data_IF_200811176268
#
_entry.id   IF_200811176268
#
_cell.length_a   1.000
_cell.length_b   1.000
_cell.length_c   1.000
_cell.angle_alpha   90.00
_cell.angle_beta   90.00
_cell.angle_gamma   90.00
#
_symmetry.space_group_name_H-M   'P 1'
#
loop_
_entity.id
_entity.type
_entity.pdbx_description
1 polymer ?
#
# COMPACT_ATOMS: atom_id res chain seq x y z
N UNK A 1 -11.16 -47.07 -34.96
CA UNK A 1 -10.04 -45.74 -35.40
C UNK A 1 -9.84 -44.99 -33.57
N UNK A 2 -8.87 -44.85 -33.35
CA UNK A 2 -8.40 -44.16 -32.17
C UNK A 2 -8.38 -42.68 -32.30
N UNK A 3 -9.45 -41.97 -31.48
CA UNK A 3 -9.14 -40.57 -31.81
C UNK A 3 -7.81 -39.78 -31.78
N UNK A 4 -7.19 -38.90 -32.76
CA UNK A 4 -5.98 -38.31 -32.85
C UNK A 4 -6.00 -37.27 -31.38
N UNK A 5 -5.04 -37.55 -30.81
CA UNK A 5 -4.64 -36.25 -30.15
C UNK A 5 -4.98 -35.15 -30.60
N UNK A 6 -5.60 -34.19 -30.52
CA UNK A 6 -5.70 -32.89 -30.84
C UNK A 6 -4.07 -31.58 -30.16
N UNK A 7 -3.51 -32.18 -31.18
CA UNK A 7 -2.52 -31.11 -30.55
C UNK A 7 -2.74 -30.00 -31.63
N UNK A 8 -3.60 -28.96 -31.61
CA UNK A 8 -3.06 -27.72 -32.53
C UNK A 8 -2.10 -27.07 -32.37
N UNK A 9 -1.13 -27.29 -33.59
CA UNK A 9 0.26 -26.63 -33.03
C UNK A 9 -0.20 -24.68 -33.51
N UNK A 10 0.46 -24.26 -32.23
CA UNK A 10 0.61 -22.61 -32.36
C UNK A 10 1.58 -22.39 -33.97
N UNK A 11 0.96 -21.36 -34.43
CA UNK A 11 1.45 -20.99 -35.76
C UNK A 11 1.66 -19.27 -35.55
N UNK A 12 3.43 -19.15 -35.77
CA UNK A 12 3.09 -17.58 -35.91
C UNK A 12 2.86 -16.86 -36.57
N UNK A 13 2.63 -15.55 -36.13
CA UNK A 13 1.72 -14.54 -37.33
C UNK A 13 3.28 -13.79 -38.12
N UNK A 14 4.50 -13.76 -37.53
CA UNK A 14 5.09 -13.14 -38.05
C UNK A 14 5.18 -11.29 -37.40
N UNK A 15 4.62 -11.41 -36.44
CA UNK A 15 4.29 -9.88 -35.48
C UNK A 15 5.01 -10.21 -34.17
N UNK A 16 5.44 -11.79 -34.08
CA UNK A 16 6.14 -11.97 -32.53
C UNK A 16 5.06 -12.78 -31.88
N UNK A 17 3.49 -12.79 -32.54
CA UNK A 17 2.68 -13.76 -31.69
C UNK A 17 2.34 -15.11 -32.38
N UNK A 18 1.39 -15.65 -31.51
CA UNK A 18 1.29 -16.98 -32.29
C UNK A 18 -0.19 -17.06 -32.05
N UNK A 19 -0.96 -18.20 -33.15
CA UNK A 19 -2.05 -18.61 -33.28
C UNK A 19 -2.97 -19.85 -33.59
N UNK A 20 -3.89 -20.44 -33.03
CA UNK A 20 -3.97 -21.77 -33.16
C UNK A 20 -5.87 -21.71 -33.46
N UNK A 21 -5.85 -22.40 -34.34
CA UNK A 21 -7.62 -22.28 -34.70
C UNK A 21 -8.39 -23.58 -34.59
N UNK A 22 -9.53 -23.87 -34.00
CA UNK A 22 -10.17 -25.40 -34.01
C UNK A 22 -11.68 -25.25 -33.61
N UNK A 23 -12.24 -26.27 -34.55
CA UNK A 23 -13.93 -25.75 -34.20
C UNK A 23 -14.41 -26.79 -33.07
N UNK A 24 -15.20 -26.47 -32.11
CA UNK A 24 -15.98 -27.06 -31.05
C UNK A 24 -17.30 -27.21 -31.89
N UNK A 25 -17.90 -28.29 -31.50
CA UNK A 25 -19.20 -28.91 -31.33
C UNK A 25 -20.06 -28.65 -30.35
N UNK A 26 -21.42 -28.61 -30.07
CA UNK A 26 -22.40 -29.02 -29.00
C UNK A 26 -21.93 -29.79 -28.43
N UNK A 27 -21.53 -29.62 -27.03
CA UNK A 27 -21.16 -30.54 -25.83
C UNK A 27 -19.66 -31.22 -25.71
N UNK A 28 -19.03 -30.77 -26.42
CA UNK A 28 -17.74 -30.84 -27.02
C UNK A 28 -16.30 -29.81 -25.92
N UNK A 29 -15.62 -30.44 -24.77
CA UNK A 29 -14.87 -29.75 -23.72
C UNK A 29 -13.57 -30.00 -24.81
N UNK A 30 -12.87 -28.40 -24.44
CA UNK A 30 -11.09 -28.12 -24.76
C UNK A 30 -10.84 -27.80 -23.07
N UNK A 31 -9.44 -28.74 -23.13
CA UNK A 31 -8.24 -27.86 -22.22
C UNK A 31 -7.13 -27.53 -22.17
N UNK A 32 -6.72 -26.64 -22.25
CA UNK A 32 -5.18 -25.81 -22.92
C UNK A 32 -4.69 -25.33 -21.25
N UNK A 33 -3.30 -25.20 -21.54
CA UNK A 33 -2.39 -24.82 -20.70
C UNK A 33 -1.64 -24.07 -21.35
N UNK A 34 -1.39 -23.03 -20.59
CA UNK A 34 -0.49 -22.04 -21.15
C UNK A 34 0.56 -22.12 -20.05
N UNK A 35 1.83 -22.49 -19.89
CA UNK A 35 2.74 -22.81 -19.46
C UNK A 35 4.22 -21.69 -19.45
N UNK A 36 4.73 -20.53 -18.54
CA UNK A 36 6.16 -20.61 -18.94
C UNK A 36 7.17 -20.97 -17.89
N UNK A 37 8.05 -21.41 -19.00
CA UNK A 37 9.55 -22.22 -17.94
C UNK A 37 10.58 -21.17 -17.92
N UNK A 38 11.59 -20.76 -16.85
CA UNK A 38 12.76 -20.44 -17.11
C UNK A 38 13.51 -21.48 -18.19
N UNK A 39 13.85 -22.69 -18.04
CA UNK A 39 14.64 -23.48 -18.54
C UNK A 39 13.75 -24.18 -19.13
N UNK A 40 14.61 -24.59 -20.98
CA UNK A 40 14.05 -25.54 -22.04
C UNK A 40 13.65 -26.56 -21.87
N UNK A 41 13.11 -27.40 -20.64
CA UNK A 41 13.05 -28.68 -20.04
C UNK A 41 11.45 -28.78 -20.27
N UNK A 42 10.18 -27.48 -19.93
CA UNK A 42 9.16 -28.13 -20.70
C UNK A 42 8.68 -28.74 -21.66
N UNK A 43 8.57 -30.09 -21.51
CA UNK A 43 7.92 -31.19 -21.83
C UNK A 43 6.66 -31.15 -22.08
N UNK A 44 5.42 -30.85 -23.50
CA UNK A 44 4.32 -30.82 -23.63
C UNK A 44 3.74 -31.84 -23.16
N UNK A 45 2.85 -31.57 -22.01
CA UNK A 45 2.32 -32.04 -21.52
C UNK A 45 0.50 -31.95 -21.86
N UNK A 46 0.11 -33.28 -22.52
CA UNK A 46 -1.43 -33.07 -22.54
C UNK A 46 -2.52 -32.90 -21.69
N UNK A 47 -3.18 -31.39 -22.00
CA UNK A 47 -4.10 -31.63 -20.59
C UNK A 47 -5.25 -32.29 -21.09
N UNK A 48 -6.22 -33.11 -19.61
CA UNK A 48 -7.04 -33.88 -19.80
C UNK A 48 -7.85 -33.34 -19.11
N UNK A 49 -9.37 -33.58 -18.90
CA UNK A 49 -10.23 -33.40 -18.09
C UNK A 49 -9.84 -33.90 -16.87
N UNK A 50 -9.51 -34.81 -16.73
CA UNK A 50 -8.48 -35.29 -15.34
C UNK A 50 -7.86 -34.79 -14.76
N UNK A 51 -6.67 -34.12 -15.84
CA UNK A 51 -5.67 -33.32 -15.44
C UNK A 51 -6.35 -31.32 -14.82
N UNK A 52 -7.08 -31.37 -15.15
CA UNK A 52 -8.11 -30.14 -15.47
C UNK A 52 -8.45 -30.41 -13.86
N UNK A 53 -9.64 -31.35 -13.67
CA UNK A 53 -10.14 -31.03 -12.77
C UNK A 53 -9.09 -31.16 -11.18
N UNK A 54 -8.38 -31.82 -11.26
CA UNK A 54 -7.67 -32.21 -10.26
C UNK A 54 -6.31 -31.20 -9.96
N UNK A 55 -6.39 -30.31 -10.94
CA UNK A 55 -5.05 -28.47 -10.90
C UNK A 55 -6.14 -28.02 -10.28
N UNK A 56 -7.87 -28.00 -10.50
CA UNK A 56 -8.73 -27.02 -10.63
C UNK A 56 -9.08 -27.25 -8.38
N UNK A 57 -9.47 -28.24 -8.07
CA UNK A 57 -9.86 -28.65 -7.03
C UNK A 57 -8.80 -28.46 -6.08
N UNK A 58 -7.44 -28.99 -6.48
CA UNK A 58 -5.89 -28.83 -5.44
C UNK A 58 -6.21 -26.96 -5.17
N UNK A 59 -6.15 -25.90 -6.53
CA UNK A 59 -6.28 -24.61 -6.69
C UNK A 59 -7.63 -24.23 -5.62
N UNK A 60 -9.02 -24.54 -5.39
CA UNK A 60 -9.60 -24.37 -4.96
C UNK A 60 -9.76 -24.62 -3.63
N UNK A 61 -9.15 -25.95 -2.98
CA UNK A 61 -8.74 -26.84 -1.29
C UNK A 61 -7.78 -25.47 -0.90
N UNK A 62 -6.60 -25.22 -1.75
CA UNK A 62 -5.85 -24.27 -1.09
C UNK A 62 -6.33 -22.75 -0.68
N UNK A 63 -6.92 -22.28 -1.89
CA UNK A 63 -7.52 -20.74 -1.29
C UNK A 63 -8.69 -21.28 -0.03
N UNK A 64 -9.40 -21.85 -0.34
CA UNK A 64 -10.23 -22.32 0.90
C UNK A 64 -10.03 -22.62 1.90
N UNK A 65 -8.96 -23.43 2.09
CA UNK A 65 -7.79 -23.75 3.25
C UNK A 65 -7.39 -22.69 4.07
N UNK A 66 -6.68 -21.84 3.36
CA UNK A 66 -6.19 -20.51 3.16
C UNK A 66 -7.01 -19.40 4.01
N UNK A 67 -8.09 -19.61 3.53
CA UNK A 67 -9.04 -18.41 4.11
C UNK A 67 -9.71 -18.57 5.02
N UNK A 68 -9.62 -20.12 5.86
CA UNK A 68 -10.45 -20.78 6.45
C UNK A 68 -9.49 -20.17 8.17
N UNK A 69 -8.45 -19.64 7.57
CA UNK A 69 -7.77 -19.34 8.48
C UNK A 69 -7.89 -17.75 9.10
N UNK A 70 -8.78 -17.14 8.27
CA UNK A 70 -9.26 -15.91 8.58
C UNK A 70 -10.00 -15.67 9.61
N UNK A 71 -9.60 -14.84 10.42
CA UNK A 71 -10.48 -14.90 11.86
C UNK A 71 -11.57 -13.68 12.34
N UNK A 72 -11.47 -12.69 11.14
CA UNK A 72 -12.57 -11.94 10.87
C UNK A 72 -13.40 -12.10 11.23
N UNK A 73 -14.38 -11.93 12.04
CA UNK A 73 -15.82 -12.22 11.82
C UNK A 73 -17.00 -11.25 11.62
N UNK A 74 -16.67 -9.61 11.73
CA UNK A 74 -17.05 -8.27 11.62
C UNK A 74 -18.30 -8.16 10.50
N UNK A 75 -18.78 -7.23 10.49
CA UNK A 75 -20.00 -7.15 9.27
C UNK A 75 -19.83 -6.87 8.33
N UNK A 76 -18.31 -6.49 7.55
CA UNK A 76 -18.24 -6.82 6.25
C UNK A 76 -17.16 -8.15 5.42
N UNK A 77 -17.16 -8.73 6.42
CA UNK A 77 -16.75 -9.99 6.50
C UNK A 77 -16.47 -10.62 4.65
N UNK A 78 -17.55 -10.75 3.87
CA UNK A 78 -17.34 -10.85 2.09
C UNK A 78 -16.27 -10.20 1.96
N UNK A 79 -15.95 -8.51 2.33
CA UNK A 79 -15.38 -7.39 1.61
C UNK A 79 -13.93 -7.29 2.00
N UNK A 80 -13.97 -7.98 3.46
CA UNK A 80 -12.47 -7.88 4.20
C UNK A 80 -11.84 -9.36 3.61
N UNK A 81 -12.69 -10.06 3.36
CA UNK A 81 -11.68 -11.60 2.73
C UNK A 81 -11.65 -11.15 1.73
N UNK A 82 -12.12 -10.98 0.40
CA UNK A 82 -12.11 -10.34 -0.32
C UNK A 82 -10.60 -9.69 -0.77
N UNK A 83 -10.55 -8.75 -0.36
CA UNK A 83 -9.52 -7.73 0.24
C UNK A 83 -8.02 -8.77 0.66
N UNK A 84 -8.06 -9.69 1.24
CA UNK A 84 -6.97 -10.30 1.67
C UNK A 84 -6.53 -11.55 0.70
N UNK A 85 -7.62 -12.28 0.10
CA UNK A 85 -7.23 -13.06 -0.97
C UNK A 85 -6.70 -11.78 -1.95
N UNK A 86 -6.55 -10.60 -1.99
CA UNK A 86 -5.94 -9.98 -3.46
C UNK A 86 -4.58 -9.86 -2.52
N UNK A 87 -4.30 -9.47 -1.49
CA UNK A 87 -3.09 -9.01 -0.42
C UNK A 87 -2.10 -10.53 -1.36
N UNK A 88 -2.82 -11.79 -0.50
CA UNK A 88 -2.37 -13.02 -0.89
C UNK A 88 -1.91 -13.39 -2.44
N UNK A 89 -2.38 -12.43 -3.14
CA UNK A 89 -2.18 -12.94 -4.81
C UNK A 89 -0.96 -11.73 -5.22
N UNK A 90 -0.96 -10.58 -4.32
CA UNK A 90 0.03 -9.68 -4.75
C UNK A 90 1.47 -10.15 -3.79
N UNK A 91 1.63 -11.47 -2.99
CA UNK A 91 2.28 -11.69 -2.57
C UNK A 91 3.22 -12.45 -3.15
N UNK A 92 4.61 -11.88 -3.19
CA UNK A 92 5.67 -12.74 -4.29
C UNK A 92 6.20 -13.90 -3.49
N UNK A 93 5.32 -15.38 -3.29
CA UNK A 93 5.95 -16.29 -2.80
C UNK A 93 7.41 -16.59 -2.17
N UNK A 94 7.91 -16.29 -3.00
CA UNK A 94 9.27 -17.10 -2.88
C UNK A 94 10.31 -16.05 -1.68
N UNK A 95 9.81 -14.53 -1.80
CA UNK A 95 10.56 -14.11 -0.37
C UNK A 95 9.43 -12.92 0.43
N UNK A 96 8.25 -13.24 0.16
CA UNK A 96 7.15 -12.61 0.82
C UNK A 96 6.95 -11.06 0.35
N UNK A 97 7.44 -10.70 -0.41
CA UNK A 97 7.67 -9.50 -0.81
C UNK A 97 5.86 -8.85 -1.63
N UNK A 98 5.45 -8.12 -0.93
CA UNK A 98 4.34 -7.43 -1.91
C UNK A 98 4.09 -6.48 -2.48
N UNK A 99 3.74 -6.74 -4.28
CA UNK A 99 4.02 -5.40 -4.79
C UNK A 99 2.74 -4.41 -4.63
N UNK A 100 2.93 -3.36 -5.00
CA UNK A 100 2.22 -2.19 -4.96
C UNK A 100 0.55 -2.31 -5.57
N UNK A 101 0.91 -3.17 -6.66
CA UNK A 101 -0.19 -3.60 -7.79
C UNK A 101 0.82 -4.27 -8.40
N UNK A 102 0.34 -5.08 -9.30
CA UNK A 102 0.41 -6.51 -10.35
C UNK A 102 0.28 -5.22 -11.90
N UNK A 103 0.37 -3.53 -12.37
CA UNK A 103 0.03 -3.41 -13.12
C UNK A 103 0.95 -2.23 -13.41
N UNK A 104 1.64 -1.52 -14.40
CA UNK A 104 2.57 -0.51 -14.59
C UNK A 104 1.15 0.11 -15.91
N UNK A 105 1.23 1.87 -15.63
CA UNK A 105 1.05 2.90 -16.68
C UNK A 105 -0.60 2.97 -16.23
N UNK A 106 -1.13 2.01 -15.59
CA UNK A 106 -2.19 2.93 -15.82
C UNK A 106 -2.51 3.90 -15.08
N UNK A 107 -3.43 4.71 -15.99
CA UNK A 107 -3.57 6.25 -15.75
C UNK A 107 -4.87 6.53 -14.39
N UNK A 108 -4.28 7.50 -13.91
CA UNK A 108 -4.35 8.60 -12.96
C UNK A 108 -5.69 9.29 -13.47
N UNK A 109 -5.62 9.98 -14.88
CA UNK A 109 -6.09 10.29 -15.06
C UNK A 109 -6.41 10.02 -16.88
N UNK A 110 -7.42 10.04 -17.64
CA UNK A 110 -7.50 9.60 -19.07
C UNK A 110 -6.47 10.52 -20.17
N UNK A 111 -5.68 9.99 -20.95
CA UNK A 111 -5.08 10.60 -21.85
C UNK A 111 -3.55 11.99 -21.07
N UNK A 112 -4.02 11.49 -19.74
CA UNK A 112 -2.71 12.35 -18.81
C UNK A 112 -1.58 11.11 -18.62
N UNK A 113 -0.62 12.23 -18.08
CA UNK A 113 1.06 11.54 -17.95
C UNK A 113 1.38 10.93 -16.91
N UNK A 114 -0.26 10.76 -15.80
CA UNK A 114 0.45 10.28 -14.48
C UNK A 114 0.09 8.75 -14.73
N UNK A 115 0.98 7.80 -15.03
CA UNK A 115 0.79 6.14 -15.14
C UNK A 115 2.04 6.07 -14.92
N UNK A 116 1.70 5.30 -13.80
CA UNK A 116 3.24 4.69 -13.00
C UNK A 116 3.36 3.40 -12.86
N UNK A 117 4.57 2.73 -13.04
CA UNK A 117 4.75 1.16 -12.31
C UNK A 117 4.80 0.92 -11.21
N UNK A 118 3.40 -0.03 -10.80
CA UNK A 118 3.22 -0.71 -9.05
C UNK A 118 3.90 -1.64 -8.85
N UNK A 119 4.69 -2.71 -10.13
CA UNK A 119 5.32 -3.96 -9.80
C UNK A 119 6.12 -4.06 -8.90
N UNK A 120 6.38 -3.07 -7.86
CA UNK A 120 7.83 -2.98 -6.90
C UNK A 120 6.81 -3.21 -5.10
N UNK A 121 7.98 -3.40 -4.57
CA UNK A 121 7.39 -3.24 -2.95
C UNK A 121 7.97 -1.79 -2.16
N UNK A 122 6.73 -1.20 -2.10
CA UNK A 122 7.08 -0.12 -0.83
C UNK A 122 7.41 -0.19 0.38
N UNK A 123 8.26 0.79 1.75
CA UNK A 123 8.53 0.60 2.77
C UNK A 123 7.51 0.97 3.30
N UNK A 124 6.83 2.01 2.57
CA UNK A 124 5.29 3.22 2.76
C UNK A 124 4.26 2.07 3.45
N UNK A 125 4.24 1.26 2.64
CA UNK A 125 2.72 0.24 2.87
C UNK A 125 3.03 -0.77 4.04
N UNK A 126 4.08 -1.04 4.19
CA UNK A 126 4.84 -1.73 5.16
C UNK A 126 3.74 -1.85 6.46
N UNK A 127 3.54 -1.04 7.47
CA UNK A 127 2.79 -1.17 8.37
C UNK A 127 1.42 -1.54 8.28
N UNK A 128 0.97 -0.72 7.64
CA UNK A 128 -0.77 -1.58 7.10
C UNK A 128 -0.59 -2.90 6.64
N UNK A 129 0.53 -3.53 5.83
CA UNK A 129 0.68 -4.64 5.37
C UNK A 129 0.58 -5.52 6.86
N UNK A 130 1.64 -5.44 7.65
CA UNK A 130 2.06 -6.49 9.09
C UNK A 130 0.24 -6.29 9.51
N UNK A 131 0.04 -5.11 9.99
CA UNK A 131 -1.60 -4.44 10.52
C UNK A 131 -2.27 -5.69 10.11
N UNK A 132 -2.88 -5.60 8.60
CA UNK A 132 -3.46 -6.11 8.11
C UNK A 132 -3.79 -7.89 8.44
N UNK A 133 -2.58 -8.39 8.14
CA UNK A 133 -2.00 -9.31 8.04
C UNK A 133 -2.58 -10.66 9.55
N UNK A 134 -1.68 -9.41 10.50
CA UNK A 134 -1.54 -9.73 11.88
C UNK A 134 -3.02 -9.73 12.44
N UNK A 135 -3.87 -9.03 12.29
CA UNK A 135 -5.17 -8.42 12.49
C UNK A 135 -5.81 -9.49 12.05
N UNK A 136 -6.16 -9.90 10.67
CA UNK A 136 -6.39 -11.07 10.05
C UNK A 136 -6.20 -12.64 10.62
N UNK A 137 -5.06 -13.20 11.06
CA UNK A 137 -4.70 -14.27 11.76
C UNK A 137 -3.62 -14.77 10.14
N UNK A 138 -3.36 -14.16 9.37
CA UNK A 138 -1.94 -14.59 8.45
C UNK A 138 -0.96 -14.20 8.84
N UNK A 139 -0.51 -15.08 9.36
CA UNK A 139 0.98 -15.61 10.30
C UNK A 139 2.02 -15.67 9.24
N UNK A 140 2.43 -16.36 8.95
CA UNK A 140 2.82 -16.65 7.93
C UNK A 140 3.55 -15.66 6.63
N UNK A 141 2.36 -15.45 6.41
CA UNK A 141 2.11 -14.13 5.61
C UNK A 141 2.91 -13.11 5.96
N UNK A 142 2.65 -12.68 7.47
CA UNK A 142 3.40 -11.57 7.76
C UNK A 142 5.20 -12.04 8.42
N UNK A 143 5.20 -13.06 8.67
CA UNK A 143 6.77 -13.88 8.98
C UNK A 143 7.16 -13.37 7.83
N UNK A 144 6.72 -14.26 6.85
CA UNK A 144 7.59 -14.23 5.07
C UNK A 144 8.31 -12.64 4.56
N UNK A 145 7.19 -11.38 4.81
CA UNK A 145 7.06 -10.30 4.80
C UNK A 145 7.96 -9.42 5.78
N UNK A 146 7.97 -10.11 7.00
CA UNK A 146 8.72 -9.28 8.13
C UNK A 146 10.43 -9.91 7.49
N UNK A 147 10.71 -11.36 7.40
CA UNK A 147 11.90 -11.38 7.01
C UNK A 147 12.32 -10.44 5.68
N UNK A 148 11.47 -10.22 4.43
CA UNK A 148 11.52 -9.80 3.28
C UNK A 148 12.46 -7.97 4.22
N UNK A 149 11.47 -7.31 5.22
CA UNK A 149 12.06 -6.30 5.78
C UNK A 149 13.33 -6.27 6.44
N UNK A 150 13.83 -7.41 7.23
CA UNK A 150 15.16 -7.84 7.44
C UNK A 150 16.23 -7.78 7.09
N UNK A 151 15.69 -7.89 5.72
CA UNK A 151 16.77 -7.94 4.84
C UNK A 151 17.33 -7.04 3.94
N UNK A 152 15.60 -6.39 4.32
CA UNK A 152 16.41 -4.23 3.40
C UNK A 152 17.18 -3.90 4.48
N UNK A 153 16.99 -3.93 6.35
CA UNK A 153 17.32 -3.30 7.24
C UNK A 153 18.85 -3.80 7.09
N UNK A 154 19.57 -5.02 6.77
CA UNK A 154 20.64 -5.84 6.21
C UNK A 154 21.65 -4.63 5.20
N UNK A 155 20.92 -4.09 4.48
CA UNK A 155 21.17 -3.68 3.08
C UNK A 155 20.96 -2.29 3.05
N UNK A 156 21.54 -1.97 3.77
CA UNK A 156 21.58 -0.51 3.84
C UNK A 156 22.59 0.46 3.52
N UNK A 157 22.14 1.66 2.73
CA UNK A 157 23.61 2.52 2.25
C UNK A 157 24.37 2.61 3.05
N UNK A 158 25.36 2.65 2.36
CA UNK A 158 26.85 3.30 3.44
C UNK A 158 26.94 4.57 4.36
N UNK A 159 25.99 5.42 4.21
CA UNK A 159 25.52 6.51 4.85
C UNK A 159 24.48 6.36 5.65
N UNK A 160 23.82 4.60 6.15
CA UNK A 160 23.16 4.25 6.71
C UNK A 160 21.53 4.85 6.24
N UNK A 161 21.43 5.49 5.02
CA UNK A 161 19.70 5.12 4.32
C UNK A 161 18.99 4.49 3.75
N UNK A 162 18.25 4.36 3.85
CA UNK A 162 17.13 3.45 3.12
C UNK A 162 16.49 3.80 1.69
N UNK A 163 16.55 2.87 0.89
CA UNK A 163 15.35 2.99 -0.15
C UNK A 163 14.42 3.25 -0.29
N UNK A 164 13.30 3.84 -0.73
CA UNK A 164 11.83 3.93 -0.51
C UNK A 164 11.28 2.56 -0.81
N UNK A 165 11.58 2.00 -2.07
CA UNK A 165 10.98 1.36 -3.00
C UNK A 165 12.11 0.11 -3.36
N UNK A 166 11.88 -1.14 -3.19
CA UNK A 166 12.79 -2.24 -3.69
C UNK A 166 12.29 -3.07 -5.09
N UNK A 167 12.40 -4.17 -5.88
CA UNK A 167 11.73 -5.16 -6.46
C UNK A 167 11.21 -6.41 -5.74
N UNK A 168 10.61 -7.46 -6.10
CA UNK A 168 10.13 -8.66 -5.45
C UNK A 168 11.22 -9.10 -5.00
N UNK A 169 12.94 -9.28 -5.90
CA UNK A 169 13.91 -10.06 -5.28
C UNK A 169 14.72 -9.61 -4.22
N UNK A 170 14.35 -8.13 -4.08
CA UNK A 170 15.02 -7.03 -3.09
C UNK A 170 16.02 -5.99 -3.98
N UNK A 171 15.89 -6.19 -5.34
CA UNK A 171 16.83 -5.40 -6.40
C UNK A 171 16.38 -4.00 -6.12
N UNK A 172 17.25 -3.06 -6.04
CA UNK A 172 17.16 -1.78 -6.09
C UNK A 172 17.19 -1.03 -7.40
N UNK A 173 17.60 -1.59 -8.37
CA UNK A 173 18.03 -0.50 -9.00
C UNK A 173 16.31 -0.53 -10.44
N UNK A 174 15.80 0.57 -9.85
CA UNK A 174 14.42 0.44 -10.60
C UNK A 174 14.08 1.49 -11.85
N UNK A 175 15.22 1.63 -12.84
CA UNK A 175 15.41 2.55 -13.77
C UNK A 175 13.81 2.64 -14.51
N UNK A 176 13.62 4.01 -14.26
CA UNK A 176 12.42 4.59 -15.29
C UNK A 176 12.47 4.89 -16.74
N UNK A 177 11.90 3.93 -17.53
CA UNK A 177 12.13 4.40 -19.01
C UNK A 177 10.39 4.27 -19.70
N UNK A 178 10.41 4.96 -20.96
CA UNK A 178 9.30 4.74 -21.69
C UNK A 178 8.92 4.37 -22.92
N UNK A 179 8.18 3.43 -23.30
CA UNK A 179 8.15 2.56 -24.10
C UNK A 179 7.17 3.43 -25.37
N UNK A 180 7.51 4.20 -26.08
CA UNK A 180 7.12 5.07 -27.05
C UNK A 180 6.22 4.61 -28.06
N UNK A 181 6.77 3.11 -28.58
CA UNK A 181 5.67 2.34 -29.46
C UNK A 181 4.59 1.68 -29.55
N UNK A 182 4.34 2.02 -27.69
CA UNK A 182 2.93 1.86 -27.06
C UNK A 182 2.09 2.76 -26.99
N UNK A 183 0.65 2.59 -27.40
CA UNK A 183 -0.35 4.17 -27.29
C UNK A 183 -0.89 4.24 -25.87
N UNK A 184 -0.24 2.62 -25.38
CA UNK A 184 -0.88 2.81 -23.74
C UNK A 184 -2.40 3.24 -23.58
N UNK A 185 -2.81 2.44 -22.41
CA UNK A 185 -4.75 2.52 -21.86
C UNK A 185 -5.45 3.53 -22.24
N UNK A 186 -5.89 3.39 -23.20
CA UNK A 186 -7.31 4.16 -23.88
C UNK A 186 -6.15 5.61 -24.14
N UNK A 187 -5.23 5.75 -25.45
CA UNK A 187 -4.37 6.52 -25.58
C UNK A 187 -3.85 7.46 -24.28
N UNK A 188 -3.63 6.67 -23.04
CA UNK A 188 -2.93 7.62 -21.95
C UNK A 188 -1.29 7.17 -21.81
N UNK A 189 -0.22 8.38 -22.24
CA UNK A 189 0.85 8.27 -22.34
C UNK A 189 1.74 9.23 -21.48
N UNK A 190 2.69 8.87 -21.16
CA UNK A 190 3.58 7.52 -21.74
C UNK A 190 3.70 6.06 -20.81
N UNK A 191 3.55 5.17 -21.76
CA UNK A 191 3.59 4.04 -20.89
C UNK A 191 4.82 3.83 -20.29
N UNK A 192 4.91 3.75 -19.26
CA UNK A 192 6.31 3.69 -18.16
C UNK A 192 6.92 1.88 -17.68
N UNK A 193 7.89 2.09 -17.45
CA UNK A 193 8.45 0.80 -17.01
C UNK A 193 9.57 1.69 -15.70
N UNK A 194 9.37 0.98 -15.00
CA UNK A 194 10.30 1.19 -13.77
C UNK A 194 9.52 2.31 -13.02
N UNK A 195 10.36 3.06 -11.84
CA UNK A 195 9.71 3.95 -11.49
C UNK A 195 10.87 5.11 -10.76
N UNK A 196 10.63 6.42 -10.67
CA UNK A 196 12.00 7.07 -10.49
C UNK A 196 12.21 7.51 -9.08
N UNK A 197 10.75 7.24 -8.06
CA UNK A 197 10.58 7.62 -6.71
C UNK A 197 11.47 6.60 -5.95
N UNK A 198 12.47 5.46 -6.16
CA UNK A 198 13.25 4.76 -5.59
C UNK A 198 14.42 5.66 -5.60
N UNK A 199 15.18 6.76 -6.16
CA UNK A 199 15.71 7.35 -5.98
C UNK A 199 15.82 8.86 -5.22
N UNK A 200 14.08 8.80 -4.36
CA UNK A 200 13.57 10.32 -3.66
C UNK A 200 14.44 10.29 -2.52
N UNK A 201 14.56 10.77 -1.54
CA UNK A 201 14.77 11.12 -0.01
C UNK A 201 13.10 11.11 0.00
N UNK A 202 12.73 10.05 1.33
CA UNK A 202 11.92 10.33 1.60
C UNK A 202 12.04 9.50 3.63
N UNK A 203 11.41 10.76 4.21
CA UNK A 203 11.94 10.64 5.78
C UNK A 203 10.63 9.51 6.31
N UNK A 204 9.61 9.66 5.91
CA UNK A 204 8.08 9.05 6.45
C UNK A 204 8.92 6.84 6.13
N UNK A 205 9.37 6.98 5.37
CA UNK A 205 9.55 5.01 5.23
C UNK A 205 10.32 4.56 6.41
N UNK A 206 11.04 5.55 7.19
CA UNK A 206 11.66 5.46 8.91
C UNK A 206 10.83 4.99 9.84
N UNK A 207 9.77 5.69 9.94
CA UNK A 207 8.49 5.36 10.45
C UNK A 207 7.69 4.24 10.38
N UNK A 208 7.27 4.10 8.69
CA UNK A 208 6.84 3.16 8.28
C UNK A 208 7.50 1.52 8.50
N UNK A 209 8.80 1.88 8.65
CA UNK A 209 9.52 0.23 8.62
C UNK A 209 9.33 0.22 10.60
N UNK A 210 9.71 0.75 11.22
CA UNK A 210 9.37 0.76 12.42
C UNK A 210 8.56 0.44 13.04
N UNK A 211 7.38 1.17 12.73
CA UNK A 211 5.85 0.64 13.24
C UNK A 211 5.60 -0.38 12.70
N UNK A 212 6.29 -1.01 11.23
CA UNK A 212 6.11 -2.38 11.11
C UNK A 212 6.40 -3.89 12.20
N UNK A 213 7.57 -2.88 12.32
CA UNK A 213 8.36 -3.95 13.22
C UNK A 213 7.85 -4.02 14.84
N UNK A 214 7.40 -2.77 15.42
CA UNK A 214 6.79 -3.00 16.10
C UNK A 214 5.60 -3.84 16.38
N UNK A 215 4.98 -3.49 14.85
CA UNK A 215 3.27 -4.34 15.34
C UNK A 215 4.13 -5.66 15.16
N UNK A 216 4.76 -6.24 14.20
CA UNK A 216 5.19 -7.80 14.46
C UNK A 216 6.18 -7.68 15.91
N UNK A 217 6.73 -6.80 16.41
CA UNK A 217 7.13 -7.31 17.76
C UNK A 217 6.44 -7.92 19.22
N UNK A 218 4.67 -7.09 18.70
CA UNK A 218 3.85 -7.75 19.96
C UNK A 218 3.73 -9.00 19.76
N UNK A 219 3.57 -9.86 18.18
CA UNK A 219 3.52 -11.02 17.98
C UNK A 219 4.62 -12.31 18.14
N UNK A 220 5.51 -11.70 17.56
CA UNK A 220 6.85 -12.21 17.38
C UNK A 220 7.85 -11.56 17.85
N UNK A 221 8.67 -11.95 19.00
CA UNK A 221 10.26 -11.56 19.38
C UNK A 221 11.13 -11.06 17.94
N UNK A 222 11.45 -9.91 17.99
CA UNK A 222 13.19 -10.06 16.99
C UNK A 222 14.25 -9.64 17.42
N UNK A 223 14.69 -9.98 16.78
CA UNK A 223 16.48 -10.54 16.91
C UNK A 223 17.11 -9.09 17.62
N UNK A 224 18.24 -9.47 17.91
CA UNK A 224 19.34 -8.51 18.35
C UNK A 224 20.00 -8.12 17.37
N UNK A 225 20.15 -8.94 15.78
CA UNK A 225 20.83 -8.46 15.12
C UNK A 225 20.13 -7.21 14.18
N UNK A 226 18.87 -7.56 14.04
CA UNK A 226 17.69 -6.83 13.89
C UNK A 226 17.71 -5.67 14.36
N UNK A 227 17.53 -5.91 15.70
CA UNK A 227 17.75 -4.39 16.64
C UNK A 227 18.87 -3.50 16.50
N UNK A 228 19.92 -3.94 16.20
CA UNK A 228 21.16 -3.47 15.76
C UNK A 228 21.10 -2.52 14.84
N UNK A 229 20.76 -2.40 13.92
CA UNK A 229 20.33 -2.34 12.25
C UNK A 229 19.62 -1.06 12.49
N UNK A 230 18.12 -1.61 13.26
CA UNK A 230 17.43 -0.47 13.60
C UNK A 230 18.14 0.97 14.55
N UNK A 231 18.57 0.57 15.31
CA UNK A 231 19.91 1.53 16.23
C UNK A 231 20.50 2.55 14.94
N UNK A 232 21.37 1.78 14.17
CA UNK A 232 22.11 2.64 13.24
C UNK A 232 21.48 3.61 12.01
N UNK A 233 19.83 2.95 11.89
CA UNK A 233 18.88 3.45 11.17
C UNK A 233 18.24 4.95 11.76
N UNK A 234 17.99 5.20 13.27
CA UNK A 234 17.57 5.64 13.81
C UNK A 234 18.71 6.63 14.41
N UNK A 235 20.13 6.68 14.05
CA UNK A 235 21.37 7.81 14.34
C UNK A 235 21.18 8.37 13.43
N UNK A 236 20.94 7.89 11.88
CA UNK A 236 20.76 8.85 10.71
C UNK A 236 19.53 9.38 10.31
N UNK A 237 18.66 8.96 10.82
CA UNK A 237 17.23 9.51 10.87
C UNK A 237 17.35 11.14 12.26
N UNK A 238 18.16 10.82 13.11
CA UNK A 238 18.25 11.53 14.44
C UNK A 238 19.49 12.68 13.46
N UNK A 239 19.71 12.98 12.88
CA UNK A 239 20.47 13.45 11.56
C UNK A 239 20.08 14.60 11.08
N UNK A 240 18.74 13.41 10.19
CA UNK A 240 18.55 13.97 8.92
C UNK A 240 17.00 14.70 8.91
N UNK A 241 15.88 14.10 10.28
CA UNK A 241 14.93 14.10 10.13
C UNK A 241 14.09 16.07 9.91
N UNK A 242 15.34 16.65 10.13
CA UNK A 242 14.51 18.47 10.10
C UNK A 242 14.82 18.10 8.54
N UNK A 243 15.59 17.63 7.74
CA UNK A 243 15.67 18.00 6.20
C UNK A 243 14.63 18.25 5.26
N UNK A 244 14.29 18.79 4.21
CA UNK A 244 13.38 18.61 3.40
C UNK A 244 13.35 17.29 2.80
N UNK A 245 11.87 17.11 2.33
CA UNK A 245 12.15 14.96 1.08
C UNK A 245 10.44 15.53 0.81
N UNK A 246 10.72 14.40 -0.48
CA UNK A 246 9.44 14.49 -1.53
C UNK A 246 8.29 13.63 -0.80
N UNK A 247 8.32 13.47 0.45
CA UNK A 247 7.02 12.56 1.49
C UNK A 247 6.21 11.79 0.74
N UNK A 248 4.74 11.34 1.50
CA UNK A 248 4.45 10.37 1.09
C UNK A 248 3.69 10.24 -0.46
N UNK A 249 3.33 11.05 -1.43
CA UNK A 249 2.84 11.17 -2.16
C UNK A 249 4.11 11.32 -3.29
N UNK A 250 5.57 11.60 -2.97
CA UNK A 250 6.82 11.25 -3.70
C UNK A 250 6.50 12.55 -4.82
N UNK A 251 6.53 13.76 -4.76
CA UNK A 251 6.03 14.53 -5.13
C UNK A 251 7.55 15.11 -5.77
N UNK A 252 7.50 15.66 -7.42
CA UNK A 252 8.51 15.56 -8.42
C UNK A 252 8.61 16.94 -8.82
N UNK A 253 7.55 17.90 -7.80
CA UNK A 253 7.98 19.49 -7.69
C UNK A 253 8.88 20.04 -6.78
N UNK A 254 9.85 18.95 -6.13
CA UNK A 254 10.88 19.58 -5.16
C UNK A 254 10.84 18.86 -3.96
N UNK A 255 11.53 18.87 -2.93
CA UNK A 255 11.43 18.86 -1.41
C UNK A 255 10.93 19.51 -0.73
N UNK A 256 10.13 19.47 0.37
CA UNK A 256 9.40 20.29 1.04
C UNK A 256 9.88 19.41 2.91
N UNK A 257 9.60 20.61 3.98
CA UNK A 257 9.22 20.21 4.98
C UNK A 257 8.30 19.60 5.31
N UNK A 258 7.70 18.29 4.75
CA UNK A 258 6.58 17.61 5.22
C UNK A 258 6.15 17.28 6.24
N UNK A 259 4.70 17.48 6.38
CA UNK A 259 3.89 17.18 7.79
C UNK A 259 4.06 15.52 8.64
N UNK A 260 3.65 15.01 7.22
CA UNK A 260 3.58 13.74 7.07
C UNK A 260 5.06 12.93 7.55
N UNK A 261 6.09 13.27 7.06
CA UNK A 261 7.55 12.73 7.38
C UNK A 261 7.95 13.37 8.76
N UNK A 262 7.66 14.58 9.03
CA UNK A 262 7.90 14.50 10.65
C UNK A 262 7.08 13.80 11.34
N UNK A 263 6.08 13.78 10.98
CA UNK A 263 5.01 12.33 12.03
C UNK A 263 5.51 11.21 12.04
N UNK A 264 6.05 10.47 10.85
CA UNK A 264 6.53 9.10 10.79
C UNK A 264 7.82 9.22 11.46
N UNK A 265 8.68 10.58 11.54
CA UNK A 265 9.95 10.35 11.63
C UNK A 265 9.75 10.41 13.35
N UNK A 266 8.76 11.01 14.10
CA UNK A 266 8.51 10.86 15.32
C UNK A 266 7.78 9.75 15.78
N UNK A 267 7.56 8.57 14.70
CA UNK A 267 6.55 7.47 14.99
C UNK A 267 8.08 6.47 15.18
N UNK A 268 9.03 6.71 14.22
CA UNK A 268 9.73 5.46 14.16
C UNK A 268 10.83 5.89 16.03
N UNK A 269 10.93 6.96 16.31
CA UNK A 269 11.78 6.83 17.98
C UNK A 269 10.62 6.98 19.09
N UNK A 270 9.38 7.14 18.77
CA UNK A 270 8.29 6.15 19.58
C UNK A 270 8.46 4.70 19.98
N UNK A 271 8.13 4.47 18.68
CA UNK A 271 8.28 3.01 18.37
C UNK A 271 9.19 2.12 18.89
N UNK A 272 10.38 2.80 18.62
CA UNK A 272 11.90 2.47 18.89
C UNK A 272 12.22 2.35 20.70
N UNK A 273 11.46 3.32 21.17
CA UNK A 273 11.28 3.31 22.84
C UNK A 273 10.41 2.56 23.60
N UNK A 274 9.43 1.97 22.73
CA UNK A 274 8.20 0.94 23.15
C UNK A 274 9.02 -0.33 23.17
N UNK A 275 9.26 -0.37 21.96
CA UNK A 275 10.09 -1.97 21.61
C UNK A 275 11.38 -2.25 22.50
N UNK A 276 12.02 -1.29 22.98
CA UNK A 276 13.65 -0.77 23.33
C UNK A 276 12.75 -0.98 25.10
N UNK A 277 12.07 -0.44 25.62
CA UNK A 277 11.36 -0.10 27.31
C UNK A 277 10.75 -1.89 27.17
N UNK A 278 9.53 -2.70 26.18
CA UNK A 278 9.27 -3.96 26.31
C UNK A 278 10.34 -5.16 26.60
N UNK A 279 10.96 -5.05 25.81
CA UNK A 279 12.35 -6.21 25.42
C UNK A 279 13.24 -6.08 26.57
N UNK A 280 13.63 -4.55 27.01
CA UNK A 280 15.06 -4.35 27.83
C UNK A 280 16.35 -4.49 27.11
N UNK A 281 15.89 -4.39 25.06
CA UNK A 281 17.25 -4.18 24.33
C UNK A 281 18.16 -2.56 25.10
N UNK A 282 18.71 -3.19 24.55
CA UNK A 282 20.10 -1.97 24.92
C UNK A 282 19.90 -0.85 23.74
N UNK A 283 19.50 0.73 24.55
CA UNK A 283 18.94 1.50 23.93
C UNK A 283 19.70 2.86 24.42
N UNK A 284 20.11 4.27 23.62
CA UNK A 284 20.38 5.51 24.22
C UNK A 284 18.89 6.20 24.76
N UNK A 285 18.13 5.33 25.62
CA UNK A 285 16.94 5.58 25.78
C UNK A 285 16.72 7.56 26.29
N UNK A 286 17.68 8.00 27.01
CA UNK A 286 17.91 9.54 27.24
C UNK A 286 17.31 10.05 26.07
N UNK A 287 18.38 9.91 24.98
CA UNK A 287 18.59 10.93 23.66
C UNK A 287 17.64 10.83 22.95
N UNK A 288 16.89 9.36 22.66
CA UNK A 288 15.60 9.01 21.75
C UNK A 288 14.57 9.46 22.10
N UNK A 289 14.75 9.91 23.86
CA UNK A 289 13.17 10.83 24.50
C UNK A 289 13.74 11.81 24.06
N UNK A 290 14.28 12.92 23.95
CA UNK A 290 14.57 14.09 23.32
C UNK A 290 14.38 14.43 22.18
N UNK A 291 15.27 13.42 21.07
CA UNK A 291 15.04 13.83 20.00
C UNK A 291 13.26 13.77 19.53
N UNK A 292 12.68 12.34 20.21
CA UNK A 292 10.86 12.01 20.07
C UNK A 292 10.32 13.53 20.10
N UNK A 293 10.58 13.88 21.56
CA UNK A 293 10.09 15.14 22.70
C UNK A 293 10.50 16.53 21.17
N UNK A 294 11.37 16.67 20.83
CA UNK A 294 11.54 17.61 20.02
C UNK A 294 10.96 17.47 18.80
N UNK A 295 10.30 16.46 17.84
CA UNK A 295 9.95 16.39 16.64
C UNK A 295 8.47 16.14 17.20
N UNK A 296 8.02 15.99 17.93
CA UNK A 296 6.81 16.13 18.58
C UNK A 296 6.05 17.62 18.59
N UNK A 297 7.51 18.38 19.62
CA UNK A 297 6.65 19.77 19.66
C UNK A 297 7.23 21.10 18.55
N UNK A 298 8.50 20.31 17.20
CA UNK A 298 8.47 20.64 16.40
C UNK A 298 7.04 20.51 15.16
N UNK A 299 6.23 19.81 15.56
CA UNK A 299 4.94 19.46 14.74
C UNK A 299 4.22 20.41 15.25
N UNK A 300 4.30 20.24 16.58
CA UNK A 300 2.72 20.98 17.28
C UNK A 300 3.28 22.46 16.70
N UNK A 301 4.07 22.89 16.67
CA UNK A 301 4.79 24.44 16.47
C UNK A 301 4.80 24.98 15.09
N UNK A 302 5.23 23.86 14.02
CA UNK A 302 4.96 24.17 12.68
C UNK A 302 4.24 23.88 11.43
N UNK A 303 3.51 22.48 12.09
CA UNK A 303 2.99 22.18 11.52
C UNK A 303 0.92 22.62 11.36
N UNK A 304 0.70 23.22 12.40
CA UNK A 304 -0.52 23.34 12.59
C UNK A 304 -0.81 25.20 12.44
N UNK A 305 -1.47 25.59 11.36
CA UNK A 305 -1.80 26.55 10.80
C UNK A 305 -3.10 27.08 11.80
N UNK A 306 -2.83 28.64 12.65
CA UNK A 306 -3.66 29.14 13.54
C UNK A 306 -5.19 29.83 12.83
N UNK A 307 -4.61 30.42 11.67
CA UNK A 307 -5.75 30.86 11.28
C UNK A 307 -6.94 30.12 10.36
N UNK A 308 -6.17 28.93 9.79
CA UNK A 308 -6.86 27.90 8.72
C UNK A 308 -7.41 27.00 10.15
N UNK A 309 -7.06 26.77 10.99
CA UNK A 309 -7.46 25.82 12.22
C UNK A 309 -7.18 24.52 11.58
N UNK A 310 -6.13 23.93 11.35
CA UNK A 310 -5.71 22.63 10.73
C UNK A 310 -4.44 22.11 10.98
N UNK A 311 -3.87 21.30 10.91
CA UNK A 311 -2.63 20.68 10.49
C UNK A 311 -2.46 21.05 9.02
N UNK A 312 -1.14 21.38 8.46
CA UNK A 312 -0.85 21.98 6.88
C UNK A 312 -0.20 20.41 6.60
N UNK A 313 -0.56 20.75 5.05
CA UNK A 313 0.59 19.36 4.02
C UNK A 313 2.05 19.47 4.51
N UNK A 314 2.69 20.82 4.31
CA UNK A 314 4.08 20.83 5.01
C UNK A 314 4.31 22.48 5.06
N UNK A 315 5.27 22.45 5.93
CA UNK A 315 5.59 23.41 6.89
C UNK A 315 5.81 24.89 6.19
N UNK A 316 4.79 26.06 7.03
CA UNK A 316 4.93 27.00 5.70
C UNK A 316 3.55 27.07 4.88
N UNK A 317 3.12 26.00 4.69
CA UNK A 317 1.67 25.95 3.61
C UNK A 317 0.39 26.72 4.31
N UNK A 318 -0.44 26.61 3.86
CA UNK A 318 -1.88 26.85 4.61
C UNK A 318 -2.85 26.19 3.76
N UNK A 319 -2.47 25.39 3.07
CA UNK A 319 -2.94 24.11 2.38
C UNK A 319 -2.82 22.49 3.39
N UNK A 320 -4.26 21.85 3.46
CA UNK A 320 -4.30 20.35 4.15
C UNK A 320 -4.28 19.38 3.19
N UNK A 321 -3.62 18.27 3.90
CA UNK A 321 -3.37 17.32 3.04
C UNK A 321 -4.35 15.96 4.10
N UNK A 322 -4.82 14.72 3.00
CA UNK A 322 -5.34 13.94 3.85
C UNK A 322 -4.63 13.25 4.49
N UNK A 323 -3.61 12.99 3.99
CA UNK A 323 -2.14 11.62 5.12
C UNK A 323 -2.24 12.62 6.80
N UNK A 324 -2.71 14.05 7.04
CA UNK A 324 -3.24 14.15 8.20
C UNK A 324 -4.15 13.29 8.97
N UNK A 325 -5.05 12.77 8.38
CA UNK A 325 -5.68 11.48 8.65
C UNK A 325 -4.61 10.60 9.67
N UNK A 326 -3.51 9.99 8.79
CA UNK A 326 -2.71 9.44 9.43
C UNK A 326 -2.03 9.45 10.83
N UNK A 327 -2.06 10.60 11.30
CA UNK A 327 -1.74 11.49 12.74
C UNK A 327 -2.58 10.66 13.82
N UNK A 328 -4.20 10.29 13.38
CA UNK A 328 -4.89 9.58 14.74
C UNK A 328 -4.57 7.92 14.29
N UNK A 329 -4.05 7.58 13.28
CA UNK A 329 -3.80 5.88 12.93
C UNK A 329 -2.55 5.38 13.86
N UNK A 330 -1.72 6.44 13.32
CA UNK A 330 -0.38 6.59 14.18
C UNK A 330 -0.24 6.47 15.65
N UNK A 331 -1.24 6.97 16.04
CA UNK A 331 -0.96 7.46 17.66
C UNK A 331 -0.93 8.83 17.77
N UNK A 332 -0.40 9.77 17.16
CA UNK A 332 0.26 11.16 17.62
C UNK A 332 -0.61 11.95 17.82
N UNK A 333 -1.66 12.27 17.47
CA UNK A 333 -3.20 13.10 18.08
C UNK A 333 -4.22 11.86 18.40
N UNK A 334 -4.55 12.38 20.03
CA UNK A 334 -6.04 11.69 19.98
C UNK A 334 -7.09 11.98 19.51
N UNK A 335 -7.86 10.84 18.88
CA UNK A 335 -9.09 11.43 17.97
C UNK A 335 -10.07 11.96 18.03
N UNK A 336 -10.13 12.37 19.50
CA UNK A 336 -11.24 13.42 19.72
C UNK A 336 -9.97 14.77 20.41
N UNK A 337 -9.05 15.32 19.60
CA UNK A 337 -8.44 16.07 19.83
C UNK A 337 -9.08 17.33 19.15
N UNK A 338 -9.42 18.72 19.89
CA UNK A 338 -9.89 19.70 19.19
C UNK A 338 -9.21 20.31 17.86
N UNK A 339 -8.05 20.05 18.08
CA UNK A 339 -6.75 20.32 16.60
C UNK A 339 -7.36 19.24 15.50
N UNK A 340 -7.73 17.91 16.08
CA UNK A 340 -7.53 17.20 14.95
C UNK A 340 -9.15 16.88 14.53
N UNK A 341 -9.79 17.06 15.30
CA UNK A 341 -11.28 17.13 15.18
C UNK A 341 -12.07 18.44 13.92
N UNK A 342 -10.46 19.32 13.92
CA UNK A 342 -10.98 21.03 13.17
C UNK A 342 -10.56 20.67 11.70
N UNK A 343 -9.01 19.71 12.11
CA UNK A 343 -8.29 19.52 10.43
C UNK A 343 -9.09 18.34 9.83
N UNK A 344 -9.87 17.42 10.33
CA UNK A 344 -10.93 16.06 10.04
C UNK A 344 -12.13 17.00 9.26
N UNK A 345 -12.96 17.99 10.04
CA UNK A 345 -14.15 19.13 9.53
C UNK A 345 -13.45 19.92 8.08
N UNK A 346 -11.97 19.96 8.50
CA UNK A 346 -11.52 21.28 7.16
C UNK A 346 -10.95 19.76 6.09
N UNK A 347 -9.97 18.12 6.27
CA UNK A 347 -10.36 17.48 5.06
C UNK A 347 -11.50 17.31 4.80
N UNK A 348 -12.87 17.12 5.21
CA UNK A 348 -14.09 16.77 4.55
C UNK A 348 -15.17 17.88 3.89
N UNK A 349 -14.28 19.22 4.39
CA UNK A 349 -14.77 20.61 3.58
C UNK A 349 -14.25 20.74 2.05
N UNK A 350 -12.83 20.53 2.66
CA UNK A 350 -12.22 21.19 0.80
C UNK A 350 -11.28 19.90 0.14
N UNK A 351 -11.13 18.82 0.86
CA UNK A 351 -10.98 17.08 0.00
C UNK A 351 -11.70 16.37 -0.37
N UNK A 352 -12.96 16.32 0.71
CA UNK A 352 -14.19 15.31 0.39
C UNK A 352 -15.11 15.80 -0.92
N UNK A 353 -15.37 15.08 -1.27
CA UNK A 353 -16.77 14.96 -2.50
C UNK A 353 -17.26 13.93 -2.12
N UNK A 354 -18.67 13.88 -1.54
CA UNK A 354 -19.71 13.06 -1.10
C UNK A 354 -18.60 11.97 -0.50
N UNK A 355 -18.53 10.97 -0.55
CA UNK A 355 -17.61 9.93 0.32
C UNK A 355 -16.17 9.58 -0.08
N UNK A 356 -16.06 10.90 -1.32
CA UNK A 356 -14.16 10.53 -2.16
C UNK A 356 -13.20 11.51 -1.74
N UNK A 357 -11.91 11.10 -1.32
CA UNK A 357 -11.21 12.09 -0.38
C UNK A 357 -10.03 12.17 -1.45
N UNK A 358 -9.39 13.30 -1.81
CA UNK A 358 -8.68 13.82 -2.82
C UNK A 358 -7.16 13.57 -1.72
N UNK A 359 -5.71 13.60 -2.32
CA UNK A 359 -4.48 13.76 -1.32
C UNK A 359 -4.62 14.67 -1.18
N UNK A 360 -4.32 16.26 -1.91
CA UNK A 360 -4.76 17.36 -1.53
C UNK A 360 -5.20 18.43 -2.88
N UNK A 361 -5.30 19.69 -2.75
CA UNK A 361 -6.10 20.30 -4.60
C UNK A 361 -4.28 20.49 -4.81
N UNK A 362 -4.26 20.18 -6.17
CA UNK A 362 -3.25 20.22 -6.92
C UNK A 362 -2.81 21.83 -7.42
N UNK A 363 -3.36 22.45 -7.79
CA UNK A 363 -3.47 24.09 -7.93
C UNK A 363 -3.19 24.77 -6.76
N UNK A 364 -3.18 24.21 -5.26
CA UNK A 364 -2.76 24.71 -4.39
C UNK A 364 -1.22 24.41 -3.30
N UNK A 365 -1.83 22.94 -3.26
CA UNK A 365 -0.36 22.20 -2.68
C UNK A 365 0.83 22.31 -3.17
N UNK A 366 1.67 21.51 -2.69
CA UNK A 366 2.99 21.23 -3.65
C UNK A 366 2.73 20.86 -4.83
N UNK A 367 3.57 20.69 -5.63
CA UNK A 367 3.86 20.69 -7.09
C UNK A 367 4.10 19.71 -7.19
N UNK A 368 2.84 18.81 -7.93
CA UNK A 368 3.34 17.37 -8.29
C UNK A 368 4.48 17.33 -9.46
N UNK A 369 4.81 18.11 -10.34
CA UNK A 369 5.49 17.96 -11.09
C UNK A 369 4.44 18.35 -12.21
N UNK A 370 3.42 18.18 -12.59
CA UNK A 370 2.99 17.08 -13.72
C UNK A 370 1.70 18.26 -13.87
N UNK A 371 0.94 18.38 -14.96
CA UNK A 371 -0.32 19.11 -15.49
C UNK A 371 -1.60 17.81 -15.54
N UNK A 372 -2.25 18.62 -15.41
CA UNK A 372 -3.66 18.09 -15.13
C UNK A 372 -4.08 17.56 -13.43
N UNK A 373 -5.77 17.00 -13.73
CA UNK A 373 -6.36 16.91 -12.53
C UNK A 373 -6.37 15.78 -12.03
N UNK A 374 -6.45 14.40 -11.23
CA UNK A 374 -6.31 13.34 -10.56
C UNK A 374 -7.59 13.33 -10.01
N UNK A 375 -7.98 11.91 -10.02
CA UNK A 375 -9.42 11.45 -9.46
C UNK A 375 -8.85 11.60 -8.06
N UNK A 376 -10.11 10.81 -7.19
CA UNK A 376 -10.01 10.94 -5.59
C UNK A 376 -8.90 9.58 -5.04
N UNK A 377 -8.73 9.37 -4.12
CA UNK A 377 -7.25 8.48 -4.06
C UNK A 377 -8.53 8.09 -2.81
N UNK A 378 -8.56 6.59 -3.33
CA UNK A 378 -9.29 5.12 -2.50
C UNK A 378 -8.65 5.07 -0.96
N UNK A 379 -7.11 4.77 -0.82
CA UNK A 379 -6.81 4.66 0.74
C UNK A 379 -7.45 6.30 1.51
N UNK A 380 -7.40 7.35 1.18
CA UNK A 380 -7.38 8.36 1.54
C UNK A 380 -9.13 8.67 2.36
N UNK A 381 -10.19 7.97 1.42
CA UNK A 381 -11.33 7.84 1.80
C UNK A 381 -11.34 7.04 2.78
N UNK A 382 -10.67 5.82 3.10
CA UNK A 382 -10.44 4.50 3.79
C UNK A 382 -10.23 5.18 5.18
N UNK A 383 -9.33 6.17 5.62
CA UNK A 383 -8.48 6.78 6.71
C UNK A 383 -9.13 7.51 7.07
N UNK A 384 -10.46 8.28 6.29
CA UNK A 384 -11.43 8.89 6.93
C UNK A 384 -12.58 7.90 7.93
N UNK A 385 -12.95 7.13 7.22
CA UNK A 385 -13.79 6.16 7.52
C UNK A 385 -13.47 5.87 9.14
N UNK A 386 -11.72 5.50 8.62
CA UNK A 386 -11.25 4.81 10.23
C UNK A 386 -10.88 6.05 11.22
N UNK A 387 -10.87 7.57 10.92
CA UNK A 387 -10.34 8.89 11.83
C UNK A 387 -12.15 9.03 12.24
N UNK A 388 -12.72 9.05 11.36
CA UNK A 388 -14.39 9.46 11.68
C UNK A 388 -14.65 7.92 12.87
N UNK A 389 -14.64 6.98 12.38
CA UNK A 389 -14.97 5.71 13.68
C UNK A 389 -14.23 6.19 15.30
N UNK A 390 -12.66 6.07 14.85
CA UNK A 390 -12.05 6.77 16.47
C UNK A 390 -12.52 8.19 16.86
N UNK A 391 -13.08 8.77 16.29
CA UNK A 391 -13.64 9.90 16.75
C UNK A 391 -15.65 10.09 17.27
N UNK A 392 -15.87 8.92 17.07
CA UNK A 392 -16.73 8.23 17.49
C UNK A 392 -18.27 8.82 16.58
N UNK A 393 -17.70 9.48 15.83
CA UNK A 393 -18.81 10.17 14.55
C UNK A 393 -19.10 8.35 13.52
N UNK A 394 -19.90 7.83 14.02
CA UNK A 394 -20.17 6.73 13.52
C UNK A 394 -20.94 6.38 12.53
N UNK A 395 -21.54 6.83 12.69
CA UNK A 395 -22.57 7.02 11.88
C UNK A 395 -22.41 7.39 10.75
N UNK A 396 -21.73 8.65 10.51
CA UNK A 396 -20.55 9.16 8.97
C UNK A 396 -19.92 8.04 8.68
N UNK A 397 -19.14 7.65 9.28
CA UNK A 397 -17.81 6.64 8.72
C UNK A 397 -18.67 5.14 8.29
N UNK A 398 -19.64 4.69 8.72
CA UNK A 398 -20.40 4.01 8.26
C UNK A 398 -20.99 4.45 6.81
N UNK A 399 -21.44 5.46 6.93
CA UNK A 399 -22.28 5.97 5.72
C UNK A 399 -21.31 6.13 4.64
N UNK A 400 -19.70 6.53 4.51
CA UNK A 400 -18.77 6.78 3.68
C UNK A 400 -18.79 5.44 3.68
N UNK A 401 -18.61 4.84 4.84
CA UNK A 401 -17.48 3.18 3.95
C UNK A 401 -18.31 2.38 3.01
N UNK A 402 -19.62 2.66 3.92
CA UNK A 402 -20.95 1.51 2.75
C UNK A 402 -20.53 2.35 1.23
N UNK A 403 -21.05 3.77 0.88
CA UNK A 403 -20.80 4.17 -0.37
C UNK A 403 -19.47 3.62 -0.97
N UNK A 404 -18.84 3.85 -0.43
CA UNK A 404 -16.67 3.33 -1.25
C UNK A 404 -17.34 1.95 -1.38
N UNK A 405 -17.52 1.22 -0.61
CA UNK A 405 -17.80 -0.19 -0.76
C UNK A 405 -18.65 -0.65 -2.06
N UNK A 406 -19.23 0.49 -2.30
CA UNK A 406 -19.92 0.15 -4.27
C UNK A 406 -19.48 0.67 -5.00
N UNK A 407 -18.00 1.13 -4.74
CA UNK A 407 -16.85 1.08 -6.54
C UNK A 407 -15.88 0.08 -6.30
N UNK A 408 -16.84 -0.74 -5.59
CA UNK A 408 -15.99 -2.29 -5.99
C UNK A 408 -16.11 -2.45 -7.48
N UNK A 409 -15.38 -3.24 -8.12
CA UNK A 409 -15.99 -3.82 -9.63
C UNK A 409 -16.71 -5.28 -9.21
N UNK A 410 -17.16 -5.35 -11.00
CA UNK A 410 -17.88 -6.92 -10.33
C UNK A 410 -17.32 -8.39 -9.84
N UNK A 411 -16.12 -8.26 -9.04
CA UNK A 411 -15.36 -9.41 -8.55
C UNK A 411 -14.91 -8.49 -7.29
N UNK A 412 -15.24 -7.36 -6.58
CA UNK A 412 -15.17 -6.36 -5.32
C UNK A 412 -13.59 -6.22 -5.26
N UNK A 413 -13.04 -5.39 -6.16
CA UNK A 413 -11.47 -5.12 -6.46
C UNK A 413 -11.90 -3.72 -6.80
N UNK A 414 -10.44 -2.88 -5.84
CA UNK A 414 -10.47 -1.71 -6.03
C UNK A 414 -9.53 -1.27 -6.78
N UNK A 415 -9.46 -0.05 -7.61
CA UNK A 415 -8.14 0.86 -8.21
C UNK A 415 -7.44 1.55 -6.94
N UNK A 416 -6.68 1.85 -7.38
CA UNK A 416 -5.96 3.44 -6.97
C UNK A 416 -7.00 4.53 -6.65
N UNK A 417 -7.74 4.80 -7.83
CA UNK A 417 -8.34 6.25 -7.61
C UNK A 417 -9.68 6.05 -8.30
N UNK A 418 -10.91 6.79 -8.19
CA UNK A 418 -12.36 7.13 -8.57
C UNK A 418 -12.56 8.48 -9.62
N UNK A 419 -12.46 8.28 -10.61
CA UNK A 419 -12.90 9.64 -11.11
C UNK A 419 -14.11 10.14 -10.47
N UNK A 420 -14.56 11.78 -11.02
CA UNK A 420 -15.49 12.41 -10.90
C UNK A 420 -16.95 11.14 -10.98
N UNK A 421 -16.88 10.51 -12.46
CA UNK A 421 -17.78 9.77 -12.96
C UNK A 421 -18.23 8.41 -12.17
N UNK A 422 -17.18 8.24 -11.49
CA UNK A 422 -17.28 6.99 -10.67
C UNK A 422 -16.51 5.44 -11.03
N UNK A 423 -15.67 6.19 -12.44
CA UNK A 423 -14.51 4.93 -13.32
C UNK A 423 -13.12 4.81 -12.45
N UNK A 424 -13.25 3.35 -12.00
CA UNK A 424 -11.73 3.27 -11.46
C UNK A 424 -10.45 3.79 -12.43
N UNK A 425 -9.21 4.26 -11.65
CA UNK A 425 -8.28 5.25 -12.37
C UNK A 425 -6.65 4.86 -11.71
N UNK A 426 -6.07 5.00 -11.87
CA UNK A 426 -4.61 5.06 -11.80
C UNK A 426 -4.02 3.05 -11.84
N UNK A 427 -3.33 2.31 -10.75
CA UNK A 427 -3.01 0.71 -10.80
C UNK A 427 -4.20 0.23 -10.39
N UNK A 428 -4.22 -1.28 -10.06
CA UNK A 428 -5.41 -2.29 -10.49
C UNK A 428 -4.86 -3.60 -10.17
N UNK A 429 -5.44 -4.55 -9.09
CA UNK A 429 -6.16 -3.77 -7.82
C UNK A 429 -4.76 -3.50 -7.08
N UNK A 430 -4.89 -1.91 -5.87
CA UNK A 430 -3.80 -1.36 -5.58
C UNK A 430 -4.00 -1.92 -4.19
N UNK A 431 -2.70 -2.60 -3.68
CA UNK A 431 -2.58 -3.12 -2.23
C UNK A 431 -2.82 -2.37 -1.37
N UNK A 432 -2.27 -1.39 -1.41
CA UNK A 432 -2.45 0.55 -0.50
C UNK A 432 -4.12 0.46 0.24
N UNK A 433 -4.94 0.32 -1.04
CA UNK A 433 -6.26 0.77 -1.08
C UNK A 433 -6.61 -0.63 -0.29
N UNK A 434 -6.79 -2.09 -0.37
CA UNK A 434 -7.24 -3.09 -0.04
C UNK A 434 -6.82 -3.09 1.75
N UNK A 435 -5.69 -2.29 2.25
CA UNK A 435 -5.01 -2.36 2.91
C UNK A 435 -6.03 -1.64 4.30
N UNK A 436 -5.86 -0.37 3.49
CA UNK A 436 -6.91 0.58 3.82
C UNK A 436 -8.49 0.48 4.33
N UNK A 437 -9.02 -0.69 3.20
CA UNK A 437 -10.10 -1.06 3.36
C UNK A 437 -10.18 -2.17 4.77
N UNK A 438 -9.17 -3.42 4.48
CA UNK A 438 -9.67 -3.75 6.03
C UNK A 438 -9.04 -3.41 7.46
N UNK A 439 -8.27 -2.29 7.32
CA UNK A 439 -7.84 -1.37 8.72
C UNK A 439 -9.59 -0.78 9.05
N UNK A 440 -9.99 0.26 8.14
CA UNK A 440 -11.74 0.64 8.39
C UNK A 440 -12.30 -0.01 8.47
N UNK A 441 -12.63 -1.45 7.63
CA UNK A 441 -13.97 -2.23 8.69
C UNK A 441 -13.63 -2.50 9.69
N UNK A 442 -12.05 -3.00 9.86
CA UNK A 442 -12.22 -3.95 11.42
C UNK A 442 -11.97 -2.78 12.37
N UNK A 443 -11.53 -1.25 12.18
CA UNK A 443 -11.54 -0.55 13.30
C UNK A 443 -12.79 -0.36 13.45
N UNK A 444 -13.52 0.32 12.52
CA UNK A 444 -15.05 0.66 12.34
C UNK A 444 -15.98 -0.64 12.98
N UNK A 445 -16.25 -1.74 12.41
CA UNK A 445 -16.64 -2.82 13.10
C UNK A 445 -16.31 -3.31 14.76
N UNK A 446 -15.56 -2.88 15.33
CA UNK A 446 -15.24 -2.42 17.04
C UNK A 446 -15.34 -1.54 17.53
N UNK A 447 -15.82 -0.60 16.72
CA UNK A 447 -16.65 0.68 17.24
C UNK A 447 -17.57 0.91 17.39
N UNK A 448 -18.37 0.28 16.50
CA UNK A 448 -19.72 0.32 16.36
C UNK A 448 -20.13 -1.31 17.93
N UNK A 449 -19.30 -2.19 17.80
CA UNK A 449 -19.65 -2.88 19.11
C UNK A 449 -19.13 -2.54 20.59
N UNK A 450 -18.62 -1.09 20.38
CA UNK A 450 -18.01 -0.74 21.56
C UNK A 450 -17.22 -1.57 22.52
N UNK A 451 -15.67 -1.56 21.57
CA UNK A 451 -14.60 -2.04 21.97
C UNK A 451 -13.18 -1.40 21.41
N UNK A 452 -13.95 -0.42 20.65
CA UNK A 452 -12.55 0.53 20.09
C UNK A 452 -11.77 1.34 21.70
N UNK A 453 -11.04 0.69 21.77
CA UNK A 453 -9.92 1.47 22.99
C UNK A 453 -8.90 2.55 21.46
N UNK A 454 -8.65 3.71 22.27
CA UNK A 454 -7.85 4.81 21.64
C UNK A 454 -6.63 4.06 20.88
#
# INVERSE_FOLDING_TARGET
MPWPGYYCPLKEDGLGGVSAHFTLHARHKLYFLLECTCDGDAGIRPMTERHYQKDFEETMDFWQGWMSRCTYQGRWREMVQRSALVLKLLTYAPTGAIVAAPTTSLPESIGGPRNWDYRFTWLRDAAFTLYGLLTLGFYDEAESFMGWLDDRCHELEPNGSLQPMYGIDGRRDLEEFTLDHLEGYRKSRPVRIGNGAYKQKQLDIYGELIDSIYIFNRHQDISYDLWKHLRHLLVWLEDHWREPDEGIWEVRGGQKPFLHSRVMSWVAFDRALRIARHRGLPAPISDWTAVSAEIYDDIMENGWHEQKKSFVQYYGSDEVDASALLMVLTKFCGPTDPQMLSTLSRIQRELTTDSHVYRYVPSRAASDGLKGTEGTFSPCSFWLVETLARAGRLLEARMVLEKMLSYANHVGLYAEEVSPTGEALGNFPQAFTHLALISSCYNLDRALNGKLLG
#
